data_IF_919176129881
#
_entry.id   IF_919176129881
#
_cell.length_a   1.000
_cell.length_b   1.000
_cell.length_c   1.000
_cell.angle_alpha   90.00
_cell.angle_beta   90.00
_cell.angle_gamma   90.00
#
_symmetry.space_group_name_H-M   'P 1'
#
loop_
_entity.id
_entity.type
_entity.pdbx_description
1 polymer ?
#
# COMPACT_ATOMS: atom_id res chain seq x y z
N UNK A 1 -5.98 -8.63 -8.47
CA UNK A 1 -4.68 -7.93 -7.72
C UNK A 1 -3.70 -8.97 -7.72
N UNK A 2 -2.29 -8.58 -8.52
CA UNK A 2 -1.45 -9.69 -8.41
C UNK A 2 -0.09 -8.61 -7.73
N UNK A 3 0.37 -9.66 -7.14
CA UNK A 3 1.68 -9.29 -6.09
C UNK A 3 2.81 -10.23 -6.14
N UNK A 4 4.39 -9.98 -6.71
CA UNK A 4 4.99 -11.07 -7.31
C UNK A 4 6.40 -10.10 -6.52
N UNK A 5 7.62 -10.75 -6.10
CA UNK A 5 8.82 -10.86 -5.98
C UNK A 5 8.78 -9.52 -4.73
N UNK A 6 10.17 -9.91 -4.51
CA UNK A 6 10.64 -8.85 -3.26
C UNK A 6 11.15 -8.02 -3.42
N UNK A 7 11.52 -6.81 -2.36
CA UNK A 7 11.91 -5.48 -2.79
C UNK A 7 13.67 -5.35 -3.22
N UNK A 8 14.29 -6.52 -2.79
CA UNK A 8 16.02 -6.76 -2.77
C UNK A 8 16.09 -7.29 -4.45
N UNK A 9 14.85 -7.77 -5.04
CA UNK A 9 14.84 -8.68 -6.09
C UNK A 9 14.45 -7.90 -7.31
N UNK A 10 13.50 -6.99 -7.24
CA UNK A 10 12.17 -6.36 -7.52
C UNK A 10 11.00 -7.21 -6.75
N UNK A 11 9.92 -5.96 -6.60
CA UNK A 11 8.42 -6.59 -6.72
C UNK A 11 7.72 -5.71 -7.94
N UNK A 12 6.83 -6.47 -8.31
CA UNK A 12 5.62 -6.15 -9.07
C UNK A 12 4.30 -6.05 -8.61
N UNK A 13 3.14 -5.16 -8.56
CA UNK A 13 2.00 -5.10 -8.24
C UNK A 13 1.23 -4.70 -9.34
N UNK A 14 0.06 -5.20 -10.09
CA UNK A 14 -0.43 -5.36 -11.22
C UNK A 14 -2.27 -5.64 -10.69
N UNK A 15 -2.58 -4.75 -10.76
CA UNK A 15 -4.17 -4.57 -10.79
C UNK A 15 -4.59 -3.62 -12.12
N UNK A 16 -6.29 -3.79 -12.69
CA UNK A 16 -6.98 -3.40 -13.34
C UNK A 16 -7.70 -2.27 -12.29
N UNK A 17 -7.88 -1.47 -13.11
CA UNK A 17 -8.50 0.09 -12.55
C UNK A 17 -9.51 0.34 -13.69
N UNK A 18 -10.26 0.01 -14.44
CA UNK A 18 -11.22 0.25 -15.03
C UNK A 18 -11.30 -1.43 -16.15
N UNK A 19 -12.32 -1.43 -15.87
CA UNK A 19 -13.04 -2.56 -16.77
C UNK A 19 -13.34 -2.10 -18.33
N UNK A 20 -13.63 -3.10 -19.42
CA UNK A 20 -14.03 -2.55 -20.27
C UNK A 20 -14.26 -1.77 -21.01
N UNK A 21 -12.52 -0.36 -21.10
CA UNK A 21 -12.45 0.41 -22.00
C UNK A 21 -12.54 1.21 -23.23
N UNK A 22 -13.18 -0.35 -23.98
CA UNK A 22 -14.16 -0.32 -25.38
C UNK A 22 -14.32 -0.95 -25.64
N UNK A 23 -14.99 -1.47 -26.70
CA UNK A 23 -15.60 -2.41 -27.36
C UNK A 23 -15.30 -4.25 -27.32
N UNK A 24 -13.63 -3.93 -27.24
CA UNK A 24 -13.07 -5.11 -27.74
C UNK A 24 -12.72 -5.97 -26.09
N UNK A 25 -13.03 -5.08 -24.69
CA UNK A 25 -13.05 -6.08 -23.95
C UNK A 25 -11.51 -5.92 -23.09
N UNK A 26 -10.72 -4.66 -23.37
CA UNK A 26 -9.50 -4.50 -23.15
C UNK A 26 -9.73 -3.37 -21.60
N UNK A 27 -9.00 -3.58 -21.01
CA UNK A 27 -8.89 -3.16 -19.40
C UNK A 27 -7.66 -2.27 -19.36
N UNK A 28 -8.28 -1.05 -18.24
CA UNK A 28 -6.92 0.00 -18.29
C UNK A 28 -6.17 -1.33 -16.85
N UNK A 29 -4.79 -0.88 -16.97
CA UNK A 29 -3.99 -1.49 -15.74
C UNK A 29 -3.06 -0.96 -15.79
N UNK A 30 -3.30 -1.06 -14.00
CA UNK A 30 -1.86 -0.43 -13.19
C UNK A 30 -1.44 -1.13 -13.16
N UNK A 31 0.37 -1.19 -12.45
CA UNK A 31 1.33 -1.64 -12.22
C UNK A 31 2.60 -0.85 -11.78
N UNK A 32 3.08 -1.22 -10.26
CA UNK A 32 4.14 -0.34 -9.73
C UNK A 32 5.06 -1.42 -9.74
N UNK A 33 6.41 -0.59 -10.22
CA UNK A 33 7.81 -1.78 -9.69
C UNK A 33 8.29 -0.86 -8.86
N UNK A 34 8.26 -1.66 -7.45
CA UNK A 34 9.07 -1.50 -5.97
C UNK A 34 10.76 -1.84 -6.41
N UNK A 35 12.15 -1.17 -6.11
CA UNK A 35 13.00 -1.77 -6.12
C UNK A 35 13.72 -0.91 -4.73
N UNK A 36 14.86 -1.37 -3.86
CA UNK A 36 15.32 -0.93 -3.19
C UNK A 36 16.29 0.00 -3.66
N UNK A 37 16.70 0.80 -3.20
CA UNK A 37 17.63 1.99 -3.84
C UNK A 37 18.45 2.56 -2.47
N UNK A 38 19.92 2.95 -2.78
CA UNK A 38 20.18 3.88 -1.97
C UNK A 38 21.08 5.04 -2.21
N UNK A 39 19.93 5.55 -3.97
CA UNK A 39 19.74 6.94 -3.92
C UNK A 39 18.78 7.89 -3.22
N UNK A 40 19.08 9.01 -2.88
CA UNK A 40 18.52 10.09 -2.33
C UNK A 40 16.85 10.03 -2.91
N UNK A 41 15.53 10.38 -2.11
CA UNK A 41 14.70 10.08 -3.11
C UNK A 41 14.19 11.40 -2.95
N UNK A 42 14.08 12.14 -4.29
CA UNK A 42 13.80 13.49 -4.34
C UNK A 42 11.95 13.35 -4.73
N UNK A 43 11.34 14.47 -3.89
CA UNK A 43 9.98 14.56 -3.51
C UNK A 43 8.95 15.33 -4.65
N UNK A 44 9.50 14.34 -6.01
CA UNK A 44 8.46 14.80 -7.19
C UNK A 44 7.65 13.59 -7.41
N UNK A 45 6.08 14.33 -7.47
CA UNK A 45 5.43 13.41 -7.53
C UNK A 45 4.94 13.39 -9.22
N UNK A 46 5.71 14.51 -10.06
CA UNK A 46 5.76 14.11 -11.75
C UNK A 46 6.73 14.04 -12.29
N UNK A 47 7.73 13.28 -11.30
CA UNK A 47 8.98 12.69 -12.13
C UNK A 47 8.61 11.54 -13.12
N UNK A 48 9.42 11.45 -14.06
CA UNK A 48 9.07 10.46 -15.44
C UNK A 48 10.03 9.41 -14.59
N UNK A 49 9.85 8.34 -14.89
CA UNK A 49 10.53 6.87 -14.64
C UNK A 49 11.34 7.22 -16.06
N UNK A 50 12.63 6.67 -16.07
CA UNK A 50 13.47 5.94 -16.97
C UNK A 50 13.25 4.59 -17.13
N UNK A 51 13.57 4.08 -17.83
CA UNK A 51 12.89 2.38 -18.44
C UNK A 51 14.47 1.70 -18.34
N UNK A 52 15.66 2.14 -18.54
CA UNK A 52 16.72 1.91 -18.36
C UNK A 52 17.04 2.05 -16.70
N UNK A 53 16.73 2.39 -16.08
CA UNK A 53 16.81 2.54 -14.61
C UNK A 53 16.36 1.09 -13.38
N UNK A 54 15.08 0.66 -14.20
CA UNK A 54 14.83 -0.21 -13.68
C UNK A 54 14.33 -1.37 -14.55
N UNK A 55 13.92 -2.04 -15.72
CA UNK A 55 13.45 -2.64 -16.62
C UNK A 55 14.72 -3.95 -16.78
N UNK A 56 15.80 -3.54 -16.44
CA UNK A 56 16.63 -4.78 -16.35
C UNK A 56 16.24 -5.84 -15.21
N UNK A 57 15.63 -5.04 -13.89
CA UNK A 57 15.59 -6.16 -12.84
C UNK A 57 14.56 -6.91 -13.31
N UNK A 58 13.09 -6.70 -14.78
CA UNK A 58 12.73 -7.23 -15.16
C UNK A 58 12.04 -8.26 -16.29
N UNK A 59 13.65 -8.03 -17.02
CA UNK A 59 13.84 -8.37 -18.01
C UNK A 59 13.38 -9.58 -18.07
N UNK A 60 13.43 -10.56 -17.35
CA UNK A 60 13.45 -12.23 -17.66
C UNK A 60 12.06 -12.14 -16.56
N UNK A 61 10.87 -11.67 -16.20
CA UNK A 61 9.92 -12.01 -15.32
C UNK A 61 9.00 -12.39 -16.47
N UNK A 62 8.68 -13.47 -16.86
CA UNK A 62 7.70 -13.92 -17.69
C UNK A 62 6.91 -15.34 -16.94
N UNK A 63 5.29 -15.08 -16.77
CA UNK A 63 4.54 -16.07 -16.34
C UNK A 63 3.55 -16.82 -18.24
N UNK A 64 3.35 -17.35 -17.62
CA UNK A 64 2.08 -18.03 -18.81
C UNK A 64 1.10 -17.02 -19.28
N UNK A 65 0.88 -16.45 -18.54
CA UNK A 65 -0.42 -15.56 -18.56
C UNK A 65 0.03 -13.99 -19.18
N UNK A 66 1.40 -13.56 -18.36
CA UNK A 66 2.32 -12.39 -18.20
C UNK A 66 3.76 -12.10 -18.69
N UNK A 67 4.00 -11.52 -19.77
CA UNK A 67 5.28 -10.70 -19.93
C UNK A 67 5.45 -9.42 -19.40
N UNK A 68 6.51 -8.91 -18.17
CA UNK A 68 6.76 -8.23 -17.68
C UNK A 68 7.13 -7.11 -18.26
N UNK A 69 8.28 -7.51 -19.07
CA UNK A 69 8.89 -6.30 -19.66
C UNK A 69 8.24 -5.96 -20.70
N UNK A 70 6.98 -6.88 -21.68
CA UNK A 70 6.92 -6.32 -22.44
C UNK A 70 5.54 -5.37 -22.03
N UNK A 71 5.24 -5.63 -20.83
CA UNK A 71 4.06 -4.76 -20.11
C UNK A 71 4.69 -3.36 -19.99
N UNK A 72 5.78 -3.44 -19.45
CA UNK A 72 6.36 -2.23 -18.98
C UNK A 72 6.74 -1.64 -20.32
N UNK A 73 7.64 -1.79 -21.43
CA UNK A 73 7.80 -1.67 -22.13
C UNK A 73 6.51 -0.78 -23.17
N UNK A 74 5.48 -1.37 -23.53
CA UNK A 74 3.92 -0.90 -24.13
C UNK A 74 3.46 -0.08 -23.08
N UNK A 75 4.16 0.38 -22.03
CA UNK A 75 3.40 1.83 -20.95
C UNK A 75 4.05 2.71 -22.06
N UNK A 76 3.04 3.95 -22.12
CA UNK A 76 3.28 5.13 -22.83
C UNK A 76 4.08 6.34 -21.77
N UNK A 77 3.48 5.83 -20.75
CA UNK A 77 4.00 7.16 -19.50
C UNK A 77 4.39 6.57 -18.14
N UNK A 78 5.45 6.06 -17.58
CA UNK A 78 5.67 5.63 -16.51
C UNK A 78 6.43 6.91 -15.47
N UNK A 79 5.70 6.47 -14.28
CA UNK A 79 6.35 7.91 -13.12
C UNK A 79 7.10 7.12 -12.31
N UNK A 80 7.81 8.52 -11.74
CA UNK A 80 8.55 7.53 -10.48
C UNK A 80 8.14 8.37 -9.03
N UNK A 81 7.90 7.63 -8.19
CA UNK A 81 6.76 7.75 -7.19
C UNK A 81 7.80 8.11 -5.97
N UNK A 82 8.09 9.05 -5.30
CA UNK A 82 9.08 8.86 -4.32
C UNK A 82 7.86 7.28 -3.09
N UNK A 83 8.47 6.71 -2.64
CA UNK A 83 7.77 5.81 -1.69
C UNK A 83 7.93 6.40 -0.26
N UNK A 84 7.58 7.32 0.19
CA UNK A 84 7.76 8.10 1.41
C UNK A 84 6.56 7.96 2.39
N UNK A 85 7.07 8.52 3.46
CA UNK A 85 5.88 8.42 4.57
C UNK A 85 5.54 9.12 5.64
N UNK A 86 5.48 10.11 6.21
CA UNK A 86 6.13 10.60 7.73
C UNK A 86 5.65 10.28 8.75
N UNK A 87 6.57 10.81 10.16
CA UNK A 87 5.96 10.06 11.17
C UNK A 87 5.30 10.68 11.79
N UNK A 88 4.14 9.90 12.36
CA UNK A 88 2.96 10.37 13.16
C UNK A 88 3.02 11.30 13.71
N UNK A 89 2.26 12.59 13.48
CA UNK A 89 1.90 13.64 14.04
C UNK A 89 1.42 13.55 15.36
N UNK A 90 1.88 14.28 16.55
CA UNK A 90 1.64 14.25 17.82
C UNK A 90 0.20 15.19 18.08
N UNK A 91 -0.82 15.57 16.78
CA UNK A 91 -1.64 16.10 17.09
C UNK A 91 -1.83 16.97 15.60
N UNK A 92 -3.77 16.59 15.39
CA UNK A 92 -4.17 16.86 13.81
C UNK A 92 -4.64 18.18 13.96
N UNK A 93 -5.68 18.37 15.46
CA UNK A 93 -6.76 19.09 15.58
C UNK A 93 -5.73 20.48 16.21
N UNK A 94 -6.16 21.85 15.90
CA UNK A 94 -5.71 23.45 16.05
C UNK A 94 -6.95 24.20 16.04
N UNK A 95 -7.73 24.17 16.92
CA UNK A 95 -9.12 24.75 17.40
C UNK A 95 -10.10 24.49 16.56
N UNK A 96 -10.06 25.45 15.61
CA UNK A 96 -11.61 25.11 14.63
C UNK A 96 -10.79 24.27 12.81
N UNK A 97 -9.14 24.06 12.84
CA UNK A 97 -8.93 23.33 12.35
C UNK A 97 -8.26 21.76 12.71
N UNK A 98 -8.16 21.06 11.53
CA UNK A 98 -7.93 19.54 11.63
C UNK A 98 -7.54 19.35 10.38
N UNK A 99 -6.69 17.97 10.54
CA UNK A 99 -6.27 17.42 9.58
C UNK A 99 -7.02 15.98 9.18
N UNK A 100 -6.72 15.29 7.78
CA UNK A 100 -8.00 14.54 7.46
C UNK A 100 -7.13 14.02 6.06
N UNK A 101 -6.93 12.17 6.12
CA UNK A 101 -6.30 11.84 5.40
C UNK A 101 -5.06 11.86 5.40
N UNK A 102 -4.51 11.91 3.85
CA UNK A 102 -3.02 11.75 3.70
C UNK A 102 -2.17 13.40 4.44
N UNK A 103 -3.04 14.02 4.32
CA UNK A 103 -2.84 15.36 5.08
C UNK A 103 -2.38 15.56 6.71
N UNK A 104 -2.84 14.01 7.47
CA UNK A 104 -2.88 14.07 8.77
C UNK A 104 -1.40 12.74 8.89
N UNK A 105 -1.66 11.31 7.94
CA UNK A 105 -0.88 10.43 8.27
C UNK A 105 -0.71 10.00 6.74
N UNK A 106 0.40 10.48 5.78
CA UNK A 106 0.71 9.93 4.60
C UNK A 106 1.66 8.45 5.16
N UNK A 107 1.54 7.66 4.14
CA UNK A 107 2.07 6.16 4.48
C UNK A 107 1.84 5.47 3.32
N UNK A 108 3.13 5.12 3.00
CA UNK A 108 3.45 4.05 1.95
C UNK A 108 2.86 3.51 1.56
N UNK A 109 2.12 2.93 0.47
CA UNK A 109 1.17 1.98 -0.23
C UNK A 109 1.37 0.63 0.46
N UNK A 110 2.12 0.30 0.60
CA UNK A 110 2.24 -1.05 1.00
C UNK A 110 0.74 -1.79 1.50
N UNK A 111 0.19 -1.37 2.63
CA UNK A 111 -1.21 -1.91 3.31
C UNK A 111 -1.96 -1.85 2.33
N UNK A 112 -1.85 -1.03 1.02
CA UNK A 112 -3.49 -0.19 0.28
C UNK A 112 -4.40 0.02 0.96
N UNK A 113 -4.20 0.54 2.51
CA UNK A 113 -4.85 0.91 3.24
C UNK A 113 -5.00 3.08 3.24
N UNK A 114 -4.24 3.35 2.72
CA UNK A 114 -4.57 5.23 3.28
C UNK A 114 -5.86 5.78 2.70
N UNK A 115 -6.77 5.29 2.05
CA UNK A 115 -7.82 5.45 1.19
C UNK A 115 -8.57 5.14 2.21
N UNK A 116 -8.65 3.49 2.56
CA UNK A 116 -9.53 2.96 3.73
C UNK A 116 -9.63 4.08 5.48
N UNK A 117 -7.96 4.20 5.82
CA UNK A 117 -7.80 4.93 6.64
C UNK A 117 -8.72 6.57 6.82
N UNK A 118 -8.67 7.02 5.81
CA UNK A 118 -9.18 8.46 5.33
C UNK A 118 -10.79 8.36 4.95
N UNK A 119 -11.36 7.23 4.97
CA UNK A 119 -12.68 7.12 5.15
C UNK A 119 -12.80 6.96 6.18
N UNK A 120 -12.62 5.91 7.27
CA UNK A 120 -12.37 5.76 8.66
C UNK A 120 -12.64 6.78 9.25
N UNK A 121 -11.53 8.01 8.83
CA UNK A 121 -11.87 9.57 9.63
C UNK A 121 -12.88 10.45 9.18
N UNK A 122 -13.68 10.07 7.90
CA UNK A 122 -14.33 10.75 7.49
C UNK A 122 -15.83 10.65 8.58
N UNK A 123 -15.97 9.28 8.63
CA UNK A 123 -16.91 9.00 9.26
C UNK A 123 -17.09 9.09 11.00
N UNK A 124 -15.88 8.82 11.55
CA UNK A 124 -15.40 9.59 12.78
C UNK A 124 -15.65 10.25 12.94
N UNK A 125 -15.18 11.70 12.01
CA UNK A 125 -15.13 13.20 11.88
C UNK A 125 -16.64 13.18 12.14
N UNK A 126 -17.92 12.62 11.12
CA UNK A 126 -18.89 13.17 10.89
C UNK A 126 -19.96 12.38 12.31
N UNK A 127 -19.54 11.48 12.59
CA UNK A 127 -20.27 11.22 14.35
C UNK A 127 -19.93 11.77 15.34
N UNK A 128 -18.22 12.65 15.26
CA UNK A 128 -18.31 13.57 15.98
C UNK A 128 -18.81 14.98 15.85
N UNK A 129 -19.11 14.90 14.87
CA UNK A 129 -19.96 16.42 14.61
C UNK A 129 -21.73 16.42 15.06
N UNK A 130 -22.56 14.80 14.36
CA UNK A 130 -23.71 14.44 15.26
C UNK A 130 -23.65 14.56 16.87
N UNK A 131 -22.75 14.42 17.34
CA UNK A 131 -22.74 13.62 18.96
C UNK A 131 -22.74 15.32 19.53
N UNK A 132 -21.96 16.10 19.15
CA UNK A 132 -21.61 17.35 19.73
C UNK A 132 -21.39 18.65 19.42
N UNK A 133 -21.78 19.01 17.78
CA UNK A 133 -22.60 20.12 17.26
C UNK A 133 -20.75 20.01 16.02
N UNK A 134 -20.68 21.04 15.29
CA UNK A 134 -19.44 21.66 14.61
C UNK A 134 -19.13 22.42 15.45
N UNK A 135 -17.67 22.20 15.99
CA UNK A 135 -17.07 23.02 16.64
C UNK A 135 -15.31 22.47 17.30
N UNK A 136 -14.62 23.00 18.28
CA UNK A 136 -13.71 22.37 18.22
C UNK A 136 -13.38 20.97 19.44
N UNK A 137 -14.55 21.34 19.96
CA UNK A 137 -14.61 20.04 21.14
C UNK A 137 -14.78 18.39 20.06
N UNK A 138 -15.73 18.71 18.74
CA UNK A 138 -15.66 17.72 18.12
C UNK A 138 -14.88 17.11 17.15
N UNK A 139 -13.45 18.33 17.21
CA UNK A 139 -12.28 18.07 15.97
C UNK A 139 -11.36 17.66 17.11
N UNK A 140 -11.09 17.86 18.42
CA UNK A 140 -10.18 17.46 19.54
C UNK A 140 -10.50 16.14 19.84
N UNK A 141 -12.04 15.48 20.17
CA UNK A 141 -12.23 14.28 20.21
C UNK A 141 -11.72 13.30 18.84
N UNK A 142 -12.32 13.88 17.63
CA UNK A 142 -11.84 13.10 16.56
C UNK A 142 -10.40 12.69 16.48
N UNK A 143 -9.63 13.77 16.80
CA UNK A 143 -8.15 13.81 16.98
C UNK A 143 -7.70 12.64 17.83
N UNK A 144 -8.43 12.47 19.04
CA UNK A 144 -7.85 11.61 20.43
C UNK A 144 -8.18 10.15 20.07
N UNK A 145 -9.55 10.10 19.13
CA UNK A 145 -9.86 8.48 18.47
C UNK A 145 -8.54 8.09 17.00
N UNK A 146 -8.87 8.90 16.18
CA UNK A 146 -7.99 8.73 15.08
C UNK A 146 -6.89 9.21 14.81
N UNK A 147 -6.02 9.79 15.65
CA UNK A 147 -4.63 9.96 15.65
C UNK A 147 -4.01 8.66 16.00
N UNK A 148 -3.70 8.22 17.15
CA UNK A 148 -3.27 7.03 17.67
C UNK A 148 -3.72 5.23 17.07
N UNK A 149 -5.03 5.81 16.53
CA UNK A 149 -5.11 4.52 15.33
C UNK A 149 -4.81 4.59 14.27
N UNK A 150 -4.11 5.75 13.17
CA UNK A 150 -3.97 5.50 12.19
C UNK A 150 -2.27 5.65 12.39
N UNK A 151 -1.01 6.33 13.57
CA UNK A 151 -0.14 6.39 13.63
C UNK A 151 0.42 4.63 13.79
N UNK A 152 -0.65 3.80 14.71
CA UNK A 152 -0.17 2.04 14.53
C UNK A 152 -0.36 1.47 13.01
N UNK A 153 -1.06 2.30 12.11
CA UNK A 153 -1.00 1.80 10.73
C UNK A 153 0.08 2.35 10.09
N UNK A 154 0.37 3.32 10.17
CA UNK A 154 1.97 4.14 9.72
C UNK A 154 2.96 3.57 9.93
N UNK A 155 2.88 2.92 11.22
CA UNK A 155 4.09 2.20 12.08
C UNK A 155 4.25 0.91 11.33
N UNK A 156 3.23 -0.15 11.83
CA UNK A 156 3.36 -1.06 10.82
C UNK A 156 3.43 -1.73 9.55
N UNK A 157 3.00 -0.51 8.80
CA UNK A 157 3.48 -0.30 7.39
C UNK A 157 4.82 -0.44 6.77
N UNK A 158 6.01 0.20 7.55
CA UNK A 158 7.30 0.02 8.07
C UNK A 158 7.77 -0.99 8.47
N UNK A 159 7.30 -1.97 9.24
CA UNK A 159 7.77 -2.87 10.28
C UNK A 159 7.58 -4.34 9.35
N UNK A 160 5.79 -4.40 9.54
CA UNK A 160 4.93 -5.65 9.25
C UNK A 160 3.83 -5.48 8.28
N UNK A 161 4.23 -4.77 6.72
CA UNK A 161 3.06 -4.72 6.31
C UNK A 161 2.49 -6.09 5.52
N UNK A 162 1.20 -6.19 5.06
CA UNK A 162 0.35 -6.71 4.99
C UNK A 162 1.73 -7.59 3.53
N UNK A 163 2.42 -7.34 2.49
CA UNK A 163 2.85 -7.95 1.80
C UNK A 163 4.44 -8.19 2.44
N UNK A 164 4.74 -8.51 3.75
CA UNK A 164 5.73 -9.25 4.59
C UNK A 164 5.49 -10.71 4.09
N UNK A 165 4.14 -11.48 3.94
CA UNK A 165 3.84 -12.87 3.20
C UNK A 165 5.59 -12.70 2.04
N UNK A 166 5.28 -11.77 1.01
CA UNK A 166 6.45 -12.15 -0.15
C UNK A 166 7.55 -12.07 0.53
N UNK A 167 8.05 -11.41 1.43
CA UNK A 167 9.25 -11.27 2.35
C UNK A 167 9.41 -12.58 2.75
N UNK A 168 8.97 -13.28 3.57
CA UNK A 168 8.63 -14.88 3.96
C UNK A 168 9.20 -15.95 3.30
N UNK A 169 8.38 -15.45 1.90
CA UNK A 169 8.00 -16.77 0.95
C UNK A 169 10.02 -16.54 0.29
N UNK A 170 10.41 -15.45 0.06
CA UNK A 170 11.62 -15.05 -0.88
C UNK A 170 12.71 -15.83 0.28
N UNK A 171 12.63 -15.46 1.47
CA UNK A 171 13.59 -15.33 2.68
C UNK A 171 13.54 -17.10 2.78
N UNK A 172 13.00 -17.78 2.66
CA UNK A 172 12.61 -19.02 3.13
C UNK A 172 13.22 -19.90 1.93
N UNK A 173 12.49 -19.50 0.70
CA UNK A 173 13.07 -20.21 -0.22
C UNK A 173 14.31 -20.22 -0.71
N UNK A 174 15.06 -18.87 -0.25
CA UNK A 174 16.78 -18.50 -0.51
C UNK A 174 16.41 -18.36 -2.23
N UNK A 175 15.25 -17.62 -2.55
CA UNK A 175 14.85 -17.26 -3.69
C UNK A 175 14.71 -18.54 -5.08
N UNK A 176 14.77 -19.59 -4.63
CA UNK A 176 14.91 -20.82 -5.18
C UNK A 176 13.52 -21.00 -5.63
N UNK A 177 13.39 -21.71 -7.08
CA UNK A 177 12.10 -22.56 -7.52
C UNK A 177 11.22 -23.06 -6.93
N UNK A 178 10.32 -23.79 -6.07
CA UNK A 178 9.56 -24.44 -5.40
C UNK A 178 8.16 -24.89 -5.66
N UNK A 179 7.80 -26.30 -5.64
CA UNK A 179 6.18 -26.31 -6.83
C UNK A 179 4.73 -25.85 -5.83
N UNK A 180 5.28 -26.13 -4.64
CA UNK A 180 3.70 -25.76 -3.75
C UNK A 180 4.34 -24.86 -3.07
N UNK A 181 3.16 -23.60 -2.42
CA UNK A 181 4.01 -22.66 -1.31
C UNK A 181 3.91 -23.38 0.12
N UNK A 182 3.43 -24.57 0.30
CA UNK A 182 3.64 -25.00 1.73
C UNK A 182 4.93 -25.69 2.05
N UNK A 183 5.64 -26.30 0.76
CA UNK A 183 6.81 -26.73 0.67
C UNK A 183 7.87 -25.36 1.38
N UNK A 184 7.38 -24.31 1.41
CA UNK A 184 8.23 -22.86 1.78
C UNK A 184 7.66 -22.60 3.54
N UNK A 185 6.32 -22.39 3.38
CA UNK A 185 5.90 -21.66 4.30
C UNK A 185 4.21 -22.22 4.51
N UNK A 186 3.76 -22.48 5.95
CA UNK A 186 2.23 -23.39 5.97
C UNK A 186 1.01 -22.01 5.65
N UNK A 187 -0.01 -22.28 5.45
CA UNK A 187 -1.12 -21.96 5.20
C UNK A 187 -1.84 -21.20 6.32
N UNK A 188 -1.18 -21.56 7.23
CA UNK A 188 -1.74 -21.34 8.53
C UNK A 188 -0.45 -20.05 9.23
N UNK A 189 0.43 -20.05 9.09
CA UNK A 189 1.18 -18.92 8.94
C UNK A 189 1.00 -17.81 8.08
N UNK A 190 0.51 -18.10 7.05
CA UNK A 190 0.67 -17.07 5.75
C UNK A 190 -0.88 -16.19 6.30
N UNK A 191 -1.80 -17.47 6.66
CA UNK A 191 -2.74 -17.02 7.41
C UNK A 191 -2.79 -15.71 9.03
N UNK A 192 -1.83 -16.03 9.43
CA UNK A 192 -1.64 -15.01 10.80
C UNK A 192 -0.84 -13.78 10.31
N UNK A 193 -0.56 -13.74 9.25
CA UNK A 193 0.47 -12.71 8.83
C UNK A 193 -0.59 -11.64 8.28
N UNK A 194 -1.29 -12.18 7.66
CA UNK A 194 -2.34 -11.67 6.82
C UNK A 194 -3.55 -10.74 8.39
N UNK A 195 -4.10 -11.67 9.08
CA UNK A 195 -4.68 -11.29 10.34
C UNK A 195 -4.22 -10.50 11.25
N UNK A 196 -2.99 -10.51 11.63
CA UNK A 196 -1.77 -9.68 12.46
C UNK A 196 -2.32 -7.82 11.70
N UNK A 197 -2.04 -7.55 10.88
CA UNK A 197 -2.30 -6.70 9.66
C UNK A 197 -3.18 -6.05 10.00
N UNK A 198 -4.02 -6.85 9.60
CA UNK A 198 -6.09 -6.29 9.60
C UNK A 198 -6.62 -6.08 11.09
N UNK A 199 -5.79 -6.23 11.83
CA UNK A 199 -5.89 -6.05 13.18
C UNK A 199 -5.54 -4.80 13.48
N UNK A 200 -4.11 -4.58 13.26
CA UNK A 200 -3.73 -3.26 13.70
C UNK A 200 -4.32 -2.31 12.57
N UNK A 201 -4.61 -2.42 11.09
CA UNK A 201 -5.26 -1.81 10.30
C UNK A 201 -6.75 -1.43 10.68
N UNK A 202 -7.68 -1.88 11.90
CA UNK A 202 -9.15 -2.02 12.08
C UNK A 202 -10.02 -2.48 11.06
N UNK A 203 -9.44 -3.45 10.24
CA UNK A 203 -10.11 -3.74 9.16
C UNK A 203 -10.71 -5.29 9.45
N UNK A 204 -10.99 -5.67 10.91
CA UNK A 204 -11.52 -7.02 11.27
C UNK A 204 -13.20 -6.53 11.13
N UNK A 205 -13.86 -7.32 10.07
CA UNK A 205 -15.33 -7.67 9.86
C UNK A 205 -15.82 -8.54 11.22
N UNK A 206 -16.40 -7.97 12.23
CA UNK A 206 -16.98 -8.41 13.75
C UNK A 206 -17.37 -9.68 12.68
N UNK A 207 -17.04 -10.96 13.63
CA UNK A 207 -17.75 -12.21 13.59
C UNK A 207 -19.49 -11.75 13.47
N UNK A 208 -20.23 -12.48 12.36
CA UNK A 208 -21.60 -12.64 12.27
C UNK A 208 -22.09 -13.47 13.55
#
# INVERSE_FOLDING_TARGET
MVRAGWLSVGKMVIYPIRDAIDGDGRQLVNWVAELESDAPVERDWTARGRLDDFLPRFADWRFDWLDVAELIRSTATVLAYPMVDQDPLPRWSFGRVTLLGDAAHPMVPRGSNGAGQAILDAICLAERFVERGVGAQALAEYDAIRNPATAKVVLANRSTPPDAILREVHERSGDKPFARIEDVVSREELARIAERYKEVAGLRTPAR
#
